data_IF_355826349919
#
_entry.id   IF_355826349919
#
_cell.length_a   1.000
_cell.length_b   1.000
_cell.length_c   1.000
_cell.angle_alpha   90.00
_cell.angle_beta   90.00
_cell.angle_gamma   90.00
#
_symmetry.space_group_name_H-M   'P 1'
#
loop_
_entity.id
_entity.type
_entity.pdbx_description
1 polymer ?
#
# COMPACT_ATOMS: atom_id res chain seq x y z
N UNK A 1 -7.62 4.82 7.19
CA UNK A 1 -6.81 4.75 8.42
C UNK A 1 -7.41 6.01 9.15
N UNK A 2 -7.39 5.93 10.28
CA UNK A 2 -7.69 7.73 11.30
C UNK A 2 -5.80 8.17 11.72
N UNK A 3 -5.41 8.89 11.10
CA UNK A 3 -4.16 9.19 11.99
C UNK A 3 -4.31 9.70 13.41
N UNK A 4 -3.63 9.32 14.23
CA UNK A 4 -4.13 9.24 15.43
C UNK A 4 -3.11 10.83 15.97
N UNK A 5 -2.14 11.55 15.55
CA UNK A 5 -1.86 12.84 15.20
C UNK A 5 -2.99 14.38 15.00
N UNK A 6 -3.31 13.61 13.62
CA UNK A 6 -4.59 14.54 13.15
C UNK A 6 -5.46 14.72 13.03
N UNK A 7 -6.15 13.30 13.44
CA UNK A 7 -7.36 12.94 13.00
C UNK A 7 -8.27 12.97 11.39
N UNK A 8 -7.16 12.85 10.87
CA UNK A 8 -7.76 13.09 9.31
C UNK A 8 -7.72 11.30 8.80
N UNK A 9 -8.59 11.47 7.63
CA UNK A 9 -8.79 9.76 7.26
C UNK A 9 -7.49 9.67 6.10
N UNK A 10 -6.47 8.87 6.37
CA UNK A 10 -5.37 8.70 5.87
C UNK A 10 -5.90 7.82 4.71
N UNK A 11 -5.71 7.64 3.25
CA UNK A 11 -5.75 6.93 2.26
C UNK A 11 -4.90 6.19 1.94
N UNK A 12 -5.00 5.05 2.22
CA UNK A 12 -4.02 3.87 2.38
C UNK A 12 -3.82 3.23 1.35
N UNK A 13 -2.68 3.01 0.98
CA UNK A 13 -2.53 1.71 -0.34
C UNK A 13 -1.85 0.77 0.00
N UNK A 14 -2.32 -0.54 -0.52
CA UNK A 14 -1.92 -2.15 0.07
C UNK A 14 -1.58 -2.39 -1.08
N UNK A 15 -0.29 -2.87 -0.93
CA UNK A 15 0.64 -3.63 -2.23
C UNK A 15 0.82 -4.86 -1.46
N UNK A 16 1.05 -5.53 -2.33
CA UNK A 16 1.48 -7.10 -2.46
C UNK A 16 3.21 -7.22 -3.13
N UNK A 17 3.54 -7.99 -2.13
CA UNK A 17 5.51 -7.79 -2.78
C UNK A 17 5.27 -9.65 -2.70
N UNK A 18 6.37 -10.11 -4.04
CA UNK A 18 6.49 -11.55 -3.85
C UNK A 18 8.00 -11.06 -3.74
N UNK A 19 8.78 -12.22 -2.55
CA UNK A 19 9.47 -12.22 -1.95
C UNK A 19 10.40 -13.29 -2.49
N UNK A 20 11.42 -13.44 -3.50
CA UNK A 20 12.16 -15.01 -4.21
C UNK A 20 13.57 -14.67 -3.94
N UNK A 21 14.65 -15.25 -3.85
CA UNK A 21 15.72 -15.10 -3.55
C UNK A 21 16.38 -14.21 -3.59
N UNK A 22 16.22 -13.32 -2.71
CA UNK A 22 16.11 -12.10 -1.93
C UNK A 22 15.46 -10.82 -2.77
N UNK A 23 15.34 -10.83 -4.19
CA UNK A 23 14.52 -10.30 -4.73
C UNK A 23 13.01 -9.92 -4.39
N UNK A 24 12.64 -8.76 -4.55
CA UNK A 24 11.58 -8.17 -3.93
C UNK A 24 10.84 -7.81 -5.62
N UNK A 25 9.51 -8.63 -5.70
CA UNK A 25 8.49 -8.42 -6.99
C UNK A 25 7.20 -7.54 -6.84
N UNK A 26 6.66 -6.43 -6.88
CA UNK A 26 5.66 -5.73 -6.74
C UNK A 26 4.47 -6.75 -7.63
N UNK A 27 3.50 -7.15 -6.69
CA UNK A 27 2.70 -7.92 -7.71
C UNK A 27 1.24 -7.58 -8.14
N UNK A 28 0.70 -6.59 -6.84
CA UNK A 28 -0.48 -6.17 -7.03
C UNK A 28 -0.02 -4.64 -5.93
N UNK A 29 -0.91 -3.36 -6.49
CA UNK A 29 -1.63 -2.47 -5.39
C UNK A 29 -2.96 -1.98 -5.78
N UNK A 30 -3.50 -1.33 -4.28
CA UNK A 30 -4.45 -1.13 -4.71
C UNK A 30 -5.07 0.04 -3.19
N UNK A 31 -5.68 0.60 -3.66
CA UNK A 31 -5.95 1.57 -2.17
C UNK A 31 -7.49 1.10 -1.72
N UNK A 32 -8.36 -0.28 -2.15
CA UNK A 32 -8.97 -0.67 -1.59
C UNK A 32 -9.08 -2.08 -0.96
N UNK A 33 -9.40 -2.35 -0.06
CA UNK A 33 -8.46 -3.17 0.96
C UNK A 33 -9.36 -4.79 0.61
N UNK A 34 -10.78 -4.48 -0.03
CA UNK A 34 -11.77 -5.63 -0.15
C UNK A 34 -11.10 -6.14 -1.36
N UNK A 35 -10.70 -4.97 -2.05
CA UNK A 35 -9.98 -5.58 -3.51
C UNK A 35 -8.42 -6.42 -3.27
N UNK A 36 -7.69 -5.61 -2.56
CA UNK A 36 -6.45 -6.18 -1.91
C UNK A 36 -6.63 -8.14 -1.01
N UNK A 37 -8.02 -8.05 -0.39
CA UNK A 37 -7.69 -9.17 0.26
C UNK A 37 -8.38 -10.04 -1.02
N UNK A 38 -9.25 -9.99 -1.87
CA UNK A 38 -9.83 -10.85 -3.09
C UNK A 38 -8.58 -11.26 -3.80
N UNK A 39 -7.28 -10.52 -4.22
CA UNK A 39 -6.47 -10.39 -4.94
C UNK A 39 -5.98 -11.90 -4.08
N UNK A 40 -5.42 -11.66 -2.93
CA UNK A 40 -4.57 -12.28 -1.91
C UNK A 40 -5.32 -13.85 -1.60
N UNK A 41 -6.47 -13.76 -1.76
CA UNK A 41 -7.50 -15.06 -1.81
C UNK A 41 -7.15 -15.94 -3.28
N UNK A 42 -7.15 -14.90 -4.61
CA UNK A 42 -6.69 -15.22 -5.37
C UNK A 42 -5.42 -15.96 -5.46
N UNK A 43 -4.55 -15.33 -5.36
CA UNK A 43 -3.04 -15.95 -5.32
C UNK A 43 -2.68 -16.68 -4.68
N UNK A 44 -3.04 -16.94 -3.24
CA UNK A 44 -3.03 -18.17 -2.53
C UNK A 44 -3.29 -19.43 -3.04
N UNK A 45 -4.43 -19.08 -3.66
CA UNK A 45 -5.21 -20.40 -4.06
C UNK A 45 -4.41 -20.93 -5.46
N UNK A 46 -3.98 -19.97 -5.92
CA UNK A 46 -3.40 -20.30 -7.45
C UNK A 46 -2.39 -20.72 -7.57
N UNK A 47 -1.19 -20.22 -6.75
CA UNK A 47 -0.01 -20.46 -6.69
C UNK A 47 0.70 -21.00 -5.40
N UNK A 48 -0.33 -21.22 -4.20
CA UNK A 48 -0.20 -22.04 -3.21
C UNK A 48 0.70 -21.27 -2.31
N UNK A 49 1.39 -19.56 -2.92
CA UNK A 49 2.51 -19.42 -2.29
C UNK A 49 1.64 -17.86 -1.20
N UNK A 50 2.48 -17.20 -0.39
CA UNK A 50 2.23 -16.44 0.32
C UNK A 50 2.83 -14.89 0.10
N UNK A 51 1.83 -13.94 0.09
CA UNK A 51 2.70 -12.61 -0.58
C UNK A 51 3.17 -11.66 0.59
N UNK A 52 3.80 -11.06 0.86
CA UNK A 52 3.95 -9.88 1.83
C UNK A 52 2.99 -8.85 1.34
N UNK A 53 1.97 -8.60 2.67
CA UNK A 53 0.91 -7.21 2.63
C UNK A 53 1.95 -5.83 2.95
N UNK A 54 1.79 -5.13 2.41
CA UNK A 54 2.61 -3.94 2.35
C UNK A 54 1.06 -2.96 2.63
N UNK A 55 1.32 -1.86 3.98
CA UNK A 55 0.46 -0.57 3.68
C UNK A 55 1.06 0.50 4.32
N UNK A 56 1.04 0.93 2.80
CA UNK A 56 1.83 2.27 2.70
C UNK A 56 0.39 3.32 2.72
N UNK A 57 0.55 4.07 3.95
CA UNK A 57 -0.12 5.58 4.27
C UNK A 57 0.11 6.79 3.58
N UNK A 58 -0.73 7.28 2.80
CA UNK A 58 -0.50 8.35 2.28
C UNK A 58 -0.04 9.55 3.05
N UNK A 59 1.26 10.07 2.84
CA UNK A 59 1.70 11.22 3.85
C UNK A 59 1.35 12.63 2.97
N UNK A 60 1.13 13.13 3.18
CA UNK A 60 1.06 14.63 2.59
C UNK A 60 2.43 15.28 3.08
N UNK A 61 2.82 15.67 1.22
CA UNK A 61 4.27 16.38 1.63
C UNK A 61 4.21 17.77 1.66
N UNK A 62 4.58 18.84 1.82
CA UNK A 62 4.43 20.25 2.16
C UNK A 62 6.08 20.90 1.13
N UNK A 63 5.66 20.79 -0.15
CA UNK A 63 6.31 21.65 -0.64
C UNK A 63 6.76 23.08 -0.89
N UNK A 64 7.28 23.13 -0.09
CA UNK A 64 7.93 25.18 0.90
C UNK A 64 8.01 25.68 -0.12
N UNK A 65 9.20 25.54 -1.30
CA UNK A 65 9.19 26.34 -2.55
C UNK A 65 8.34 26.12 -3.25
N UNK A 66 7.31 25.69 -3.82
CA UNK A 66 5.99 25.90 -4.88
C UNK A 66 4.93 26.28 -4.01
N UNK A 67 4.77 26.54 -2.84
CA UNK A 67 3.64 26.36 -1.56
C UNK A 67 2.72 25.43 -2.00
N UNK A 68 2.95 24.18 -2.83
CA UNK A 68 2.28 23.12 -2.98
C UNK A 68 1.56 22.28 -1.89
N UNK A 69 0.81 21.35 -1.80
CA UNK A 69 0.74 20.10 -1.08
C UNK A 69 0.85 18.81 -1.64
N UNK A 70 1.77 17.78 -1.93
CA UNK A 70 1.96 16.39 -2.42
C UNK A 70 1.41 14.97 -1.55
N UNK A 71 0.69 14.32 -2.16
CA UNK A 71 0.63 13.46 -1.48
C UNK A 71 1.51 12.34 -2.29
N UNK A 72 2.44 11.33 -1.65
CA UNK A 72 2.77 10.25 -1.46
C UNK A 72 2.54 8.80 -0.86
N UNK A 73 2.55 8.03 -1.58
CA UNK A 73 2.48 6.56 -0.37
C UNK A 73 4.39 6.03 -0.08
N UNK A 74 4.48 6.11 1.27
CA UNK A 74 5.62 5.72 2.02
C UNK A 74 6.28 4.27 1.84
#
# INVERSE_FOLDING_TARGET
MIDLDTGENIKTLYRFVEIRGGKRTEKFKTPDIKRALKFHKWYVARYKEGLLLEILPEKKVYDWKEKKVNFKYD
#
